data_IF_942604763146
#
_entry.id   IF_942604763146
#
_cell.length_a   1.000
_cell.length_b   1.000
_cell.length_c   1.000
_cell.angle_alpha   90.00
_cell.angle_beta   90.00
_cell.angle_gamma   90.00
#
_symmetry.space_group_name_H-M   'P 1'
#
loop_
_entity.id
_entity.type
_entity.pdbx_description
1 polymer ?
#
# COMPACT_ATOMS: atom_id res chain seq x y z
N UNK A 1 22.41 15.14 -9.99
CA UNK A 1 21.15 13.85 -9.76
C UNK A 1 20.01 14.13 -9.27
N UNK A 2 19.09 14.77 -9.81
CA UNK A 2 17.92 14.82 -10.15
C UNK A 2 17.48 14.60 -11.78
N UNK A 3 18.33 15.41 -12.62
CA UNK A 3 18.50 15.06 -14.06
C UNK A 3 18.35 13.27 -13.98
N UNK A 4 19.01 12.62 -13.50
CA UNK A 4 19.60 11.11 -13.33
C UNK A 4 18.61 10.22 -12.88
N UNK A 5 18.02 10.92 -11.97
CA UNK A 5 16.50 10.26 -11.21
C UNK A 5 14.97 10.30 -12.27
N UNK A 6 15.41 11.75 -12.88
CA UNK A 6 14.08 11.23 -14.07
C UNK A 6 14.37 10.58 -15.44
N UNK A 7 15.71 10.42 -15.62
CA UNK A 7 16.06 9.52 -16.92
C UNK A 7 15.70 7.91 -16.31
N UNK A 8 15.76 8.07 -15.14
CA UNK A 8 15.95 6.31 -14.74
C UNK A 8 14.33 6.27 -14.64
N UNK A 9 13.44 7.19 -14.13
CA UNK A 9 12.41 7.07 -13.45
C UNK A 9 11.50 6.61 -15.35
N UNK A 10 12.06 7.59 -16.24
CA UNK A 10 11.65 7.88 -17.70
C UNK A 10 11.76 6.10 -18.28
N UNK A 11 12.78 5.86 -17.99
CA UNK A 11 13.40 4.51 -18.79
C UNK A 11 12.68 3.64 -18.16
N UNK A 12 12.50 3.29 -17.21
CA UNK A 12 11.32 2.30 -16.18
C UNK A 12 9.92 2.27 -16.94
N UNK A 13 8.96 4.03 -16.92
CA UNK A 13 8.05 4.17 -17.22
C UNK A 13 8.11 3.45 -18.51
N UNK A 14 8.78 3.98 -19.70
CA UNK A 14 8.88 3.23 -20.74
C UNK A 14 8.83 2.01 -21.18
N UNK A 15 9.70 1.07 -20.05
CA UNK A 15 9.71 -0.50 -20.14
C UNK A 15 8.48 -0.94 -18.98
N UNK A 16 7.60 -0.13 -18.31
CA UNK A 16 6.89 -0.54 -17.80
C UNK A 16 5.26 -0.86 -18.50
N UNK A 17 5.05 0.19 -19.41
CA UNK A 17 4.50 0.70 -20.76
C UNK A 17 4.46 -0.66 -21.98
N UNK A 18 5.44 -0.61 -22.10
CA UNK A 18 6.33 -1.47 -23.33
C UNK A 18 5.85 -3.13 -23.00
N UNK A 19 5.98 -3.01 -21.62
CA UNK A 19 5.69 -4.87 -21.22
C UNK A 19 3.77 -4.76 -21.04
N UNK A 20 3.45 -3.95 -20.85
CA UNK A 20 2.20 -3.69 -21.07
C UNK A 20 1.21 -3.60 -22.22
N UNK A 21 1.69 -3.13 -22.91
CA UNK A 21 1.57 -3.16 -24.51
C UNK A 21 1.45 -4.40 -25.28
N UNK A 22 2.90 -4.90 -25.09
CA UNK A 22 3.69 -6.36 -25.03
C UNK A 22 2.65 -7.26 -24.86
N UNK A 23 1.92 -7.08 -23.03
CA UNK A 23 0.95 -8.03 -22.49
C UNK A 23 -0.36 -8.26 -23.07
N UNK A 24 -0.74 -7.20 -23.78
CA UNK A 24 -1.97 -6.71 -24.37
C UNK A 24 -2.02 -7.49 -25.89
N UNK A 25 -1.14 -7.39 -26.24
CA UNK A 25 -1.27 -7.53 -27.99
C UNK A 25 -0.90 -8.58 -28.02
N UNK A 26 -0.17 -9.49 -26.62
CA UNK A 26 0.34 -11.24 -27.04
C UNK A 26 -0.84 -11.82 -26.43
N UNK A 27 -1.60 -11.55 -25.30
CA UNK A 27 -2.74 -12.49 -24.45
C UNK A 27 -4.41 -11.74 -24.93
N UNK A 28 -4.33 -10.27 -24.85
CA UNK A 28 -5.63 -9.60 -24.92
C UNK A 28 -6.42 -9.85 -26.40
N UNK A 29 -5.19 -9.74 -27.53
CA UNK A 29 -6.06 -9.92 -29.32
C UNK A 29 -5.65 -11.77 -29.08
N UNK A 30 -5.26 -12.32 -28.83
CA UNK A 30 -4.88 -13.82 -29.25
C UNK A 30 -6.53 -14.58 -28.53
N UNK A 31 -6.84 -13.83 -27.21
CA UNK A 31 -8.03 -14.52 -26.86
C UNK A 31 -9.31 -13.89 -27.36
N UNK A 32 -9.75 -12.46 -28.46
CA UNK A 32 -10.37 -12.68 -29.42
C UNK A 32 -10.53 -13.00 -30.49
N UNK A 33 -8.87 -13.26 -31.04
CA UNK A 33 -9.18 -14.16 -32.32
C UNK A 33 -9.40 -15.58 -31.96
N UNK A 34 -8.92 -16.28 -30.92
CA UNK A 34 -9.93 -17.07 -30.55
C UNK A 34 -11.24 -17.30 -30.81
N UNK A 35 -11.80 -16.66 -30.02
CA UNK A 35 -13.37 -16.10 -29.31
C UNK A 35 -13.90 -15.96 -30.76
N UNK A 36 -13.66 -15.13 -32.27
CA UNK A 36 -14.46 -15.33 -33.22
C UNK A 36 -14.11 -16.44 -34.47
N UNK A 37 -12.70 -17.08 -34.03
CA UNK A 37 -12.53 -18.91 -34.82
C UNK A 37 -13.71 -19.67 -34.40
N UNK A 38 -13.92 -19.70 -33.05
CA UNK A 38 -14.75 -20.37 -32.24
C UNK A 38 -16.32 -20.06 -32.57
N UNK A 39 -16.53 -18.63 -32.39
CA UNK A 39 -18.00 -18.13 -33.24
C UNK A 39 -18.59 -18.76 -34.78
N UNK A 40 -17.44 -18.65 -35.76
CA UNK A 40 -17.71 -18.91 -37.00
C UNK A 40 -17.81 -20.61 -36.97
N UNK A 41 -17.21 -20.77 -36.34
CA UNK A 41 -17.39 -22.76 -35.83
C UNK A 41 -18.92 -23.45 -35.23
N UNK A 42 -19.22 -22.67 -34.68
CA UNK A 42 -20.41 -23.06 -34.11
C UNK A 42 -21.83 -22.89 -34.84
N UNK A 43 -21.35 -22.13 -35.87
CA UNK A 43 -22.61 -21.76 -37.42
C UNK A 43 -22.90 -22.88 -38.28
N UNK A 44 -22.11 -24.28 -37.87
CA UNK A 44 -22.44 -25.58 -38.63
C UNK A 44 -23.73 -26.61 -37.62
N UNK A 45 -24.82 -26.58 -38.50
CA UNK A 45 -25.72 -27.13 -37.33
C UNK A 45 -25.29 -28.70 -37.49
N UNK A 46 -25.67 -29.39 -36.59
CA UNK A 46 -25.30 -30.68 -35.67
C UNK A 46 -25.40 -30.92 -33.90
N UNK A 47 -26.37 -31.47 -33.24
CA UNK A 47 -26.35 -32.56 -32.20
C UNK A 47 -26.95 -31.32 -30.95
N UNK A 48 -28.43 -31.86 -30.58
CA UNK A 48 -28.41 -31.58 -29.35
C UNK A 48 -28.15 -32.53 -28.13
N UNK A 49 -27.70 -31.57 -27.35
CA UNK A 49 -27.36 -32.31 -26.14
C UNK A 49 -25.81 -31.85 -25.06
N UNK A 50 -25.33 -30.70 -25.23
CA UNK A 50 -24.22 -30.24 -24.52
C UNK A 50 -24.86 -29.08 -23.94
N UNK A 51 -24.96 -29.10 -23.11
CA UNK A 51 -24.96 -28.20 -21.24
C UNK A 51 -23.65 -27.41 -21.29
N UNK A 52 -23.31 -27.00 -22.02
CA UNK A 52 -21.51 -25.82 -21.07
C UNK A 52 -22.12 -25.74 -20.08
N UNK A 53 -21.34 -26.33 -18.80
CA UNK A 53 -21.17 -25.78 -17.56
C UNK A 53 -21.38 -24.39 -17.13
N UNK A 54 -22.35 -23.32 -17.44
CA UNK A 54 -22.03 -21.85 -17.18
C UNK A 54 -21.67 -21.86 -15.30
N UNK A 55 -20.93 -22.10 -15.17
CA UNK A 55 -20.01 -21.90 -14.07
C UNK A 55 -20.75 -20.69 -13.30
N UNK A 56 -21.31 -20.80 -12.59
CA UNK A 56 -22.38 -19.58 -11.77
C UNK A 56 -21.24 -18.74 -11.21
N UNK A 57 -21.48 -17.49 -11.79
CA UNK A 57 -20.92 -16.54 -11.26
C UNK A 57 -20.84 -15.98 -9.59
N UNK A 58 -19.93 -16.27 -8.31
CA UNK A 58 -20.31 -15.88 -7.32
C UNK A 58 -20.94 -14.41 -7.10
N UNK A 59 -21.71 -14.31 -6.33
CA UNK A 59 -21.94 -12.57 -5.99
C UNK A 59 -20.79 -11.70 -5.28
N UNK A 60 -20.71 -10.61 -6.07
CA UNK A 60 -20.09 -9.36 -5.24
C UNK A 60 -19.68 -9.66 -4.05
N UNK A 61 -20.68 -9.51 -2.78
CA UNK A 61 -20.48 -9.65 -1.64
C UNK A 61 -19.97 -10.92 -0.83
N UNK A 62 -20.03 -11.96 -1.83
CA UNK A 62 -19.42 -13.36 -1.53
C UNK A 62 -18.17 -13.27 -1.68
N UNK A 63 -17.91 -13.02 -2.85
CA UNK A 63 -16.20 -13.05 -3.34
C UNK A 63 -15.48 -12.02 -2.41
N UNK A 64 -16.13 -10.91 -2.19
CA UNK A 64 -15.37 -9.46 -1.42
C UNK A 64 -15.20 -10.03 -0.11
N UNK A 65 -16.37 -11.08 0.58
CA UNK A 65 -16.02 -11.20 2.06
C UNK A 65 -14.92 -12.83 1.92
N UNK A 66 -14.39 -13.50 0.98
CA UNK A 66 -13.41 -14.36 0.99
C UNK A 66 -11.93 -13.39 0.52
N UNK A 67 -12.57 -12.43 0.17
CA UNK A 67 -10.89 -11.40 -0.09
C UNK A 67 -10.71 -10.70 0.59
N UNK A 68 -11.08 -10.64 1.82
CA UNK A 68 -11.28 -9.36 3.07
C UNK A 68 -10.26 -9.77 3.50
N UNK A 69 -9.47 -10.63 4.25
CA UNK A 69 -8.09 -10.61 4.79
C UNK A 69 -7.00 -9.98 3.90
N UNK A 70 -6.74 -10.50 2.01
CA UNK A 70 -5.77 -9.78 1.85
C UNK A 70 -6.26 -8.74 1.22
N UNK A 71 -7.57 -8.16 1.41
CA UNK A 71 -8.10 -6.43 0.74
C UNK A 71 -7.10 -5.81 2.27
N UNK A 72 -7.71 -6.22 3.60
CA UNK A 72 -7.48 -5.74 4.53
C UNK A 72 -5.73 -5.71 4.92
N UNK A 73 -5.18 -6.62 4.11
CA UNK A 73 -3.82 -6.22 4.85
C UNK A 73 -3.11 -5.26 3.82
N UNK A 74 -3.62 -4.36 2.97
CA UNK A 74 -3.17 -3.41 2.34
C UNK A 74 -3.15 -2.19 3.08
N UNK A 75 -4.19 -1.19 3.49
CA UNK A 75 -4.63 -0.10 4.42
C UNK A 75 -3.99 -0.28 5.71
N UNK A 76 -3.75 -1.68 6.22
CA UNK A 76 -2.88 -2.20 7.15
C UNK A 76 -1.36 -2.19 6.94
N UNK A 77 -1.22 -2.26 5.78
CA UNK A 77 0.56 -1.70 5.88
C UNK A 77 0.66 -0.73 5.40
N UNK A 78 -0.53 0.05 4.27
CA UNK A 78 -0.29 1.47 4.20
C UNK A 78 -0.48 2.75 5.02
N UNK A 79 -0.92 2.22 6.10
CA UNK A 79 -1.28 3.17 7.07
C UNK A 79 0.19 3.66 7.70
N UNK A 80 0.94 2.26 7.91
CA UNK A 80 2.24 2.37 8.80
C UNK A 80 3.16 3.14 7.56
N UNK A 81 3.21 2.92 6.24
CA UNK A 81 4.28 3.75 5.46
C UNK A 81 3.55 4.60 4.96
N UNK A 82 2.56 5.26 4.89
CA UNK A 82 1.85 6.62 3.80
C UNK A 82 2.13 7.49 5.23
N UNK A 83 1.50 7.15 6.33
CA UNK A 83 1.12 8.12 7.69
C UNK A 83 2.81 8.27 7.77
N UNK A 84 3.61 7.18 8.44
CA UNK A 84 4.67 7.28 9.30
C UNK A 84 5.72 7.50 8.64
N UNK A 85 6.36 7.20 7.55
CA UNK A 85 7.48 7.38 5.89
C UNK A 85 6.81 8.18 5.20
N UNK A 86 7.65 9.45 4.41
CA UNK A 86 9.13 9.74 5.59
C UNK A 86 8.75 11.04 6.69
N UNK A 87 7.25 11.80 6.67
CA UNK A 87 7.86 12.63 7.30
C UNK A 87 7.75 12.44 8.22
N UNK A 88 7.35 11.67 9.20
CA UNK A 88 7.42 10.75 11.37
C UNK A 88 8.66 10.14 11.12
N UNK A 89 8.99 8.69 10.32
CA UNK A 89 10.18 8.27 10.18
C UNK A 89 10.45 8.29 9.07
N UNK A 90 11.96 8.89 8.75
CA UNK A 90 12.63 9.65 10.07
C UNK A 90 12.87 10.60 10.55
N UNK A 91 12.26 11.68 9.53
CA UNK A 91 12.42 13.46 9.89
C UNK A 91 11.97 13.70 10.90
N UNK A 92 11.38 13.05 11.75
CA UNK A 92 10.84 13.83 12.71
C UNK A 92 11.53 13.65 14.00
N UNK A 93 12.60 12.41 13.70
CA UNK A 93 13.76 11.97 14.94
C UNK A 93 15.02 11.60 14.76
N UNK A 94 15.20 12.29 13.50
CA UNK A 94 16.82 12.77 13.20
C UNK A 94 16.88 13.87 12.32
N UNK A 95 18.27 14.55 12.44
CA UNK A 95 18.08 15.66 11.51
C UNK A 95 18.33 15.71 9.66
N UNK A 96 18.11 16.03 9.24
CA UNK A 96 17.48 15.89 7.56
C UNK A 96 18.94 15.21 6.34
N UNK A 97 19.90 15.53 7.32
CA UNK A 97 21.34 14.67 6.96
C UNK A 97 21.54 12.99 6.79
N UNK A 98 21.37 12.75 7.91
CA UNK A 98 21.18 11.54 8.13
C UNK A 98 19.76 10.70 7.97
N UNK A 99 18.81 11.32 7.81
CA UNK A 99 17.49 10.71 6.83
C UNK A 99 18.07 10.79 5.46
N UNK A 100 18.68 11.06 4.68
CA UNK A 100 18.95 11.02 3.80
C UNK A 100 19.80 9.50 2.89
N UNK A 101 20.37 9.21 4.01
CA UNK A 101 20.89 7.63 3.61
C UNK A 101 19.54 6.98 3.76
N UNK A 102 19.09 6.98 5.10
CA UNK A 102 17.85 5.76 5.58
C UNK A 102 16.66 5.84 4.18
N UNK A 103 16.25 6.89 3.55
CA UNK A 103 15.08 6.86 2.59
C UNK A 103 15.65 6.25 1.02
N UNK A 104 17.45 6.27 1.30
CA UNK A 104 18.15 5.64 -0.29
C UNK A 104 18.05 4.25 0.00
N UNK A 105 18.12 3.77 1.72
CA UNK A 105 18.05 2.29 2.01
C UNK A 105 16.62 1.52 1.56
N UNK A 106 15.64 2.50 2.16
CA UNK A 106 14.36 2.11 2.19
C UNK A 106 13.84 2.12 0.83
N UNK A 107 13.91 2.71 -0.11
CA UNK A 107 13.81 2.84 -1.65
C UNK A 107 13.95 1.60 -2.04
N UNK A 108 15.18 1.00 -1.66
CA UNK A 108 16.03 -0.70 -2.22
C UNK A 108 15.21 -1.62 -1.41
N UNK A 109 14.66 -1.47 0.17
CA UNK A 109 14.04 -2.54 0.20
C UNK A 109 12.10 -2.43 -0.30
N UNK A 110 11.86 -1.44 -0.23
CA UNK A 110 10.40 -1.45 -0.95
C UNK A 110 10.40 -2.47 -2.03
N UNK A 111 11.16 -3.12 -2.28
CA UNK A 111 10.66 -4.27 -3.52
C UNK A 111 10.90 -5.35 -2.93
N UNK A 112 11.37 -5.92 -1.92
CA UNK A 112 11.65 -6.91 -1.40
C UNK A 112 10.66 -8.15 -1.44
N UNK A 113 9.47 -7.86 -0.97
CA UNK A 113 8.84 -8.29 -0.84
C UNK A 113 7.62 -9.11 -2.33
N UNK A 114 7.86 -8.54 -3.28
CA UNK A 114 7.66 -8.55 -4.88
C UNK A 114 8.82 -9.46 -4.78
N UNK A 115 9.45 -9.29 -4.58
CA UNK A 115 10.74 -10.11 -5.44
C UNK A 115 10.96 -11.76 -4.52
N UNK A 116 10.97 -11.55 -3.34
CA UNK A 116 10.51 -12.84 -2.82
C UNK A 116 9.05 -13.55 -3.03
N UNK A 117 8.21 -12.94 -3.77
CA UNK A 117 6.22 -13.48 -3.90
C UNK A 117 6.72 -14.08 -5.33
N UNK A 118 7.27 -13.41 -5.92
CA UNK A 118 7.78 -14.24 -7.41
C UNK A 118 8.42 -15.10 -7.09
N UNK A 119 9.71 -15.64 -6.03
CA UNK A 119 10.57 -16.89 -6.38
C UNK A 119 9.57 -17.83 -5.82
N UNK A 120 8.59 -17.69 -4.83
CA UNK A 120 7.59 -18.79 -4.18
C UNK A 120 6.59 -18.79 -5.61
N UNK A 121 6.29 -17.82 -6.40
CA UNK A 121 5.34 -18.41 -7.85
C UNK A 121 6.08 -19.22 -8.29
N UNK A 122 7.28 -19.06 -8.53
CA UNK A 122 8.28 -20.03 -9.39
C UNK A 122 8.09 -20.93 -8.97
N UNK A 123 8.56 -21.64 -7.65
CA UNK A 123 8.79 -22.61 -6.64
C UNK A 123 7.03 -23.07 -6.55
N UNK A 124 6.19 -22.57 -6.90
CA UNK A 124 4.89 -23.62 -7.18
C UNK A 124 4.40 -23.23 -5.59
N UNK A 125 5.12 -22.58 -4.71
CA UNK A 125 4.60 -22.46 -2.72
C UNK A 125 3.44 -21.74 -3.35
N UNK A 126 3.11 -20.60 -3.69
CA UNK A 126 1.98 -19.62 -3.38
C UNK A 126 1.29 -19.88 -5.09
N UNK A 127 0.52 -20.87 -5.32
CA UNK A 127 -0.58 -21.46 -6.37
C UNK A 127 -2.08 -20.82 -5.81
N UNK A 128 -2.60 -20.94 -4.64
CA UNK A 128 -3.21 -20.82 -4.05
C UNK A 128 -2.95 -19.68 -2.93
N UNK A 129 -4.51 -19.41 -2.32
CA UNK A 129 -4.33 -18.35 -1.02
C UNK A 129 -4.80 -19.61 0.01
N UNK A 130 -3.67 -19.71 1.19
CA UNK A 130 -4.12 -20.51 2.33
C UNK A 130 -3.92 -19.67 3.27
N UNK A 131 -3.90 -20.15 4.47
CA UNK A 131 -4.41 -19.52 6.06
C UNK A 131 -2.72 -19.28 6.38
N UNK A 132 -1.82 -19.92 5.75
CA UNK A 132 -0.71 -20.02 6.04
C UNK A 132 -0.43 -17.83 6.10
N UNK A 133 -1.08 -17.72 4.74
CA UNK A 133 -1.02 -16.36 4.31
C UNK A 133 -1.24 -15.51 5.49
N UNK A 134 -2.50 -15.98 5.89
CA UNK A 134 -3.66 -15.01 6.92
C UNK A 134 -2.14 -14.46 8.47
N UNK A 135 -1.43 -15.67 8.65
CA UNK A 135 -0.26 -15.25 9.40
C UNK A 135 0.31 -14.02 9.37
N UNK A 136 0.41 -13.70 8.21
CA UNK A 136 1.47 -12.49 8.17
C UNK A 136 0.53 -11.21 9.10
N UNK A 137 -0.62 -11.28 9.00
CA UNK A 137 -0.92 -10.79 10.46
C UNK A 137 -0.69 -10.73 11.46
N UNK A 138 0.37 -11.91 12.12
CA UNK A 138 0.99 -11.11 13.39
C UNK A 138 2.19 -10.38 13.18
N UNK A 139 2.78 -9.50 12.09
CA UNK A 139 3.30 -9.03 11.95
C UNK A 139 3.26 -7.57 11.97
N UNK A 140 2.14 -7.54 11.40
CA UNK A 140 1.35 -6.10 11.77
C UNK A 140 1.51 -5.63 13.16
N UNK A 141 1.55 -6.61 14.57
CA UNK A 141 1.87 -5.94 15.79
C UNK A 141 3.14 -5.73 16.04
N UNK A 142 4.34 -5.69 15.21
CA UNK A 142 5.35 -5.63 15.31
C UNK A 142 5.21 -4.26 14.46
N UNK A 143 4.73 -3.77 13.73
CA UNK A 143 4.78 -2.47 13.14
C UNK A 143 4.05 -1.55 13.85
N UNK A 144 3.10 -1.59 14.66
CA UNK A 144 2.10 -1.19 15.68
C UNK A 144 2.96 -1.15 16.73
N UNK A 145 3.48 -1.50 17.60
CA UNK A 145 4.84 -1.58 18.42
C UNK A 145 5.79 -0.36 18.06
N UNK A 146 6.63 -0.67 16.88
CA UNK A 146 7.11 0.75 16.16
C UNK A 146 6.67 1.71 16.31
N UNK A 147 5.40 2.14 15.70
CA UNK A 147 4.33 3.14 15.68
C UNK A 147 4.07 4.03 16.93
N UNK A 148 3.47 3.07 18.31
CA UNK A 148 3.60 3.37 19.13
C UNK A 148 4.85 4.17 19.90
N UNK A 149 5.85 3.49 19.92
CA UNK A 149 7.14 4.05 20.21
C UNK A 149 7.80 5.21 19.62
N UNK A 150 7.09 4.93 18.53
CA UNK A 150 7.58 6.79 17.30
C UNK A 150 6.90 7.77 18.11
N UNK A 151 6.05 7.47 18.34
CA UNK A 151 4.69 8.52 18.76
C UNK A 151 4.97 9.17 19.95
N UNK A 152 5.32 7.79 21.00
CA UNK A 152 5.92 8.30 22.52
C UNK A 152 7.32 8.65 22.44
N UNK A 153 8.19 8.39 21.19
CA UNK A 153 9.22 9.15 21.41
C UNK A 153 9.22 10.75 20.67
N UNK A 154 7.91 11.16 20.35
CA UNK A 154 7.67 12.15 19.69
C UNK A 154 7.06 13.14 20.95
N UNK A 155 6.26 12.52 21.41
CA UNK A 155 4.82 13.27 22.30
C UNK A 155 5.14 12.99 24.03
N UNK A 156 6.21 12.13 24.10
CA UNK A 156 6.34 11.65 25.74
C UNK A 156 7.78 12.02 26.03
N UNK A 157 8.01 11.87 27.14
CA UNK A 157 9.27 12.05 27.82
C UNK A 157 9.98 10.96 28.83
N UNK A 158 9.32 9.92 28.63
CA UNK A 158 9.50 8.21 29.01
C UNK A 158 10.89 7.83 28.29
N UNK A 159 12.01 7.48 29.21
CA UNK A 159 13.54 7.34 28.60
C UNK A 159 13.75 6.49 27.90
N UNK A 160 12.76 5.36 27.81
CA UNK A 160 13.24 4.24 26.88
C UNK A 160 13.00 4.62 25.24
N UNK A 161 11.74 5.64 25.43
CA UNK A 161 11.36 6.39 23.69
C UNK A 161 12.16 7.27 23.73
N UNK A 162 12.61 8.01 24.52
CA UNK A 162 13.44 9.50 24.14
C UNK A 162 14.83 8.44 23.94
N UNK A 163 15.14 7.37 24.11
CA UNK A 163 16.44 6.88 23.45
C UNK A 163 16.66 6.88 22.15
N UNK A 164 15.02 7.34 21.36
CA UNK A 164 14.95 6.82 19.76
C UNK A 164 15.39 8.18 18.84
N UNK A 165 15.24 9.16 20.15
CA UNK A 165 16.00 10.51 19.32
C UNK A 165 16.84 10.96 19.04
N UNK A 166 17.15 11.27 17.98
CA UNK A 166 18.38 11.69 17.20
C UNK A 166 19.13 10.15 17.00
N UNK A 167 18.75 9.23 17.49
CA UNK A 167 19.57 8.11 17.43
C UNK A 167 19.54 7.32 16.11
N UNK A 168 20.50 7.51 15.60
CA UNK A 168 20.49 6.89 13.69
C UNK A 168 20.43 5.45 13.86
N UNK A 169 21.08 4.70 14.26
CA UNK A 169 20.87 2.91 14.43
C UNK A 169 19.59 2.52 14.55
N UNK A 170 18.37 3.04 15.86
CA UNK A 170 17.73 2.81 16.48
C UNK A 170 16.44 3.10 15.11
N UNK A 171 16.69 4.52 14.56
CA UNK A 171 15.64 5.02 13.87
C UNK A 171 15.87 4.68 12.21
N UNK A 172 16.95 4.21 11.61
CA UNK A 172 17.20 3.18 10.64
C UNK A 172 16.87 2.05 10.66
N UNK A 173 16.85 1.21 12.32
CA UNK A 173 16.14 -0.09 12.41
C UNK A 173 14.53 -0.08 11.99
N UNK A 174 14.02 0.82 12.54
CA UNK A 174 12.44 1.05 12.93
C UNK A 174 11.81 1.31 11.47
N UNK A 175 12.99 2.27 10.82
CA UNK A 175 12.21 2.85 9.23
C UNK A 175 11.96 0.95 8.31
N UNK A 176 13.27 0.97 8.02
CA UNK A 176 13.79 -0.10 7.57
C UNK A 176 12.93 -1.72 7.36
N UNK A 177 12.79 -2.21 8.92
CA UNK A 177 11.16 -3.14 9.75
C UNK A 177 10.43 -2.50 9.12
N UNK A 178 9.80 -1.38 8.44
CA UNK A 178 8.66 -1.03 8.62
C UNK A 178 8.26 -0.66 6.90
N UNK A 179 9.38 -0.25 5.96
CA UNK A 179 9.19 -0.88 4.77
C UNK A 179 9.28 -1.93 4.51
N UNK A 180 9.87 -3.07 4.68
CA UNK A 180 9.81 -4.30 4.61
C UNK A 180 8.44 -5.03 4.66
N UNK A 181 8.00 -5.06 6.00
CA UNK A 181 6.71 -5.03 6.68
C UNK A 181 5.65 -4.16 5.18
N UNK A 182 5.65 -3.41 5.32
CA UNK A 182 4.38 -2.93 3.81
C UNK A 182 5.16 -3.17 2.73
N UNK A 183 6.17 -3.67 2.33
CA UNK A 183 6.36 -4.22 1.27
C UNK A 183 5.77 -5.83 0.94
N UNK A 184 5.71 -6.63 2.03
CA UNK A 184 4.98 -8.15 1.71
C UNK A 184 3.76 -7.70 1.86
N UNK A 185 3.12 -7.07 2.78
CA UNK A 185 1.69 -7.05 2.93
C UNK A 185 1.07 -6.47 1.73
N UNK A 186 1.85 -5.71 0.72
CA UNK A 186 1.47 -4.55 -0.65
C UNK A 186 1.46 -6.09 -1.39
N UNK A 187 2.73 -6.41 -1.47
CA UNK A 187 2.34 -7.59 -2.19
C UNK A 187 1.44 -8.58 -2.32
N UNK A 188 1.36 -9.34 -0.84
CA UNK A 188 0.44 -10.00 -0.75
C UNK A 188 -1.04 -9.83 -0.77
N UNK A 189 -1.23 -8.25 -0.54
CA UNK A 189 -2.63 -7.57 -1.33
C UNK A 189 -2.75 -8.03 -2.92
N UNK A 190 -2.05 -7.47 -3.67
CA UNK A 190 -1.41 -7.01 -5.05
C UNK A 190 -2.22 -8.77 -5.68
N UNK A 191 -1.08 -9.62 -5.11
CA UNK A 191 -0.71 -11.40 -5.87
C UNK A 191 -2.16 -12.14 -5.27
N UNK A 192 -2.90 -11.75 -3.91
CA UNK A 192 -3.39 -12.53 -2.95
C UNK A 192 -5.15 -12.10 -3.55
N UNK A 193 -5.54 -11.41 -3.78
CA UNK A 193 -6.65 -10.87 -4.11
C UNK A 193 -7.48 -11.35 -5.62
N UNK A 194 -6.44 -11.75 -6.57
CA UNK A 194 -6.89 -12.49 -7.67
C UNK A 194 -6.55 -13.94 -7.80
N UNK A 195 -6.24 -14.41 -6.54
CA UNK A 195 -5.98 -15.84 -6.54
C UNK A 195 -6.81 -16.66 -6.00
N UNK A 196 -7.00 -16.11 -5.03
CA UNK A 196 -8.94 -16.08 -3.93
C UNK A 196 -9.97 -16.23 -5.20
N UNK A 197 -10.08 -15.52 -5.98
CA UNK A 197 -11.28 -15.30 -7.02
C UNK A 197 -11.29 -16.28 -8.18
N UNK A 198 -9.98 -16.52 -8.45
CA UNK A 198 -9.89 -17.81 -9.40
C UNK A 198 -9.82 -18.99 -8.24
N UNK A 199 -9.16 -19.21 -7.51
CA UNK A 199 -9.48 -20.70 -6.67
C UNK A 199 -10.24 -20.84 -5.44
N UNK A 200 -10.67 -19.71 -5.11
CA UNK A 200 -11.90 -20.15 -3.63
C UNK A 200 -12.71 -20.95 -4.15
N UNK A 201 -13.24 -20.87 -5.30
CA UNK A 201 -14.80 -20.82 -6.09
C UNK A 201 -14.87 -22.40 -6.44
N UNK A 202 -13.42 -23.23 -6.70
CA UNK A 202 -13.32 -24.12 -7.62
C UNK A 202 -14.07 -25.41 -6.97
N UNK A 203 -14.49 -25.27 -5.66
CA UNK A 203 -15.67 -26.73 -4.85
C UNK A 203 -16.42 -26.08 -5.12
N UNK A 204 -17.30 -24.99 -5.44
CA UNK A 204 -19.02 -24.55 -5.66
C UNK A 204 -18.81 -24.59 -7.30
N UNK A 205 -18.22 -25.18 -8.29
CA UNK A 205 -18.33 -24.63 -9.40
C UNK A 205 -18.61 -23.46 -9.83
N UNK A 206 -18.04 -22.43 -9.06
CA UNK A 206 -18.53 -21.07 -9.30
C UNK A 206 -17.36 -20.31 -9.68
N UNK A 207 -16.90 -18.72 -10.47
CA UNK A 207 -16.74 -18.07 -10.77
C UNK A 207 -15.99 -17.06 -9.91
N UNK A 208 -15.09 -16.45 -9.36
CA UNK A 208 -15.44 -15.03 -8.44
C UNK A 208 -15.36 -14.01 -9.19
N UNK A 209 -16.45 -12.99 -8.61
CA UNK A 209 -16.63 -11.92 -9.25
C UNK A 209 -15.07 -11.12 -9.39
N UNK A 210 -14.74 -11.24 -10.96
CA UNK A 210 -13.78 -10.28 -11.28
C UNK A 210 -13.86 -8.73 -10.49
N UNK A 211 -14.93 -8.13 -10.84
CA UNK A 211 -15.04 -6.66 -10.32
C UNK A 211 -14.40 -6.36 -9.22
N UNK A 212 -14.32 -7.48 -7.96
CA UNK A 212 -13.19 -7.25 -6.93
C UNK A 212 -12.02 -6.57 -7.40
N UNK A 213 -11.48 -6.63 -8.24
CA UNK A 213 -9.91 -7.04 -8.40
C UNK A 213 -10.13 -5.11 -8.42
N UNK A 214 -10.72 -4.98 -9.19
CA UNK A 214 -10.96 -3.08 -9.81
C UNK A 214 -11.00 -2.42 -8.53
N UNK A 215 -12.53 -3.14 -7.79
CA UNK A 215 -12.44 -2.64 -6.16
C UNK A 215 -11.60 -2.39 -5.27
N UNK A 216 -10.44 -3.41 -5.45
CA UNK A 216 -9.30 -3.09 -4.74
C UNK A 216 -8.70 -2.57 -4.92
N UNK A 217 -8.25 -2.25 -6.39
CA UNK A 217 -7.49 -1.20 -6.84
C UNK A 217 -7.89 0.00 -6.40
N UNK A 218 -9.16 0.38 -6.88
CA UNK A 218 -9.49 2.01 -6.23
C UNK A 218 -9.41 2.02 -4.84
N UNK A 219 -9.79 1.08 -4.36
CA UNK A 219 -9.81 1.04 -2.19
C UNK A 219 -7.76 1.30 -1.85
N UNK A 220 -7.14 0.65 -2.76
CA UNK A 220 -5.82 1.05 -2.67
C UNK A 220 -5.32 2.24 -2.64
N UNK A 221 -6.05 2.82 -3.73
CA UNK A 221 -5.61 4.53 -4.35
C UNK A 221 -5.94 5.38 -3.48
N UNK A 222 -7.61 4.94 -2.86
CA UNK A 222 -8.21 5.69 -1.88
C UNK A 222 -7.12 5.65 -0.91
N UNK A 223 -6.78 4.71 0.00
CA UNK A 223 -6.12 4.26 1.09
C UNK A 223 -5.14 5.38 1.37
N UNK A 224 -4.16 5.12 0.36
CA UNK A 224 -2.75 6.04 0.05
C UNK A 224 -2.93 7.19 0.32
N UNK A 225 -3.91 7.78 -0.21
CA UNK A 225 -4.41 9.15 -0.58
C UNK A 225 -4.76 10.03 0.79
N UNK A 226 -5.71 8.87 1.49
CA UNK A 226 -5.83 9.58 3.24
C UNK A 226 -5.13 9.34 3.88
N UNK A 227 -4.00 7.90 3.83
CA UNK A 227 -3.27 8.25 4.82
C UNK A 227 -2.01 9.27 4.64
N UNK A 228 -1.54 9.35 3.23
CA UNK A 228 -0.66 10.67 3.11
C UNK A 228 -1.27 12.27 3.50
N UNK A 229 -2.52 12.53 3.45
CA UNK A 229 -3.34 13.41 3.79
C UNK A 229 -3.12 13.83 5.29
N UNK A 230 -3.50 12.60 6.01
CA UNK A 230 -3.81 12.66 7.68
C UNK A 230 -2.44 13.19 8.47
N UNK A 231 -1.77 12.12 7.50
CA UNK A 231 0.24 11.84 7.59
C UNK A 231 0.88 14.09 7.21
N UNK A 232 -0.05 14.70 6.45
CA UNK A 232 0.32 15.97 6.23
C UNK A 232 -0.10 17.06 7.35
N UNK A 233 -1.24 16.67 7.79
CA UNK A 233 -1.96 17.23 8.54
C UNK A 233 -1.66 16.86 9.93
N UNK A 234 -0.89 16.03 10.68
CA UNK A 234 -0.02 15.46 11.62
C UNK A 234 1.15 16.03 11.78
N UNK A 235 1.76 16.18 10.74
CA UNK A 235 3.27 16.52 10.70
C UNK A 235 3.27 18.18 11.00
N UNK A 236 2.11 19.02 9.98
CA UNK A 236 1.67 19.96 10.31
C UNK A 236 1.42 20.46 11.74
N UNK A 237 1.07 19.65 12.23
CA UNK A 237 0.26 20.04 13.50
C UNK A 237 1.09 19.80 14.62
N UNK A 238 1.97 18.81 14.26
CA UNK A 238 3.36 18.56 15.51
C UNK A 238 4.43 19.49 15.11
N UNK A 239 4.50 20.46 14.33
CA UNK A 239 5.46 21.21 14.38
C UNK A 239 5.42 22.15 14.76
N UNK A 240 3.91 22.64 14.03
CA UNK A 240 3.42 24.11 15.03
C UNK A 240 3.40 24.46 16.35
N UNK A 241 3.42 23.19 17.33
CA UNK A 241 3.32 22.79 18.57
C UNK A 241 4.34 22.82 18.99
N UNK A 242 5.98 22.80 18.21
CA UNK A 242 6.73 22.27 19.15
C UNK A 242 7.82 21.15 18.98
N UNK A 243 6.72 20.33 18.72
CA UNK A 243 7.23 18.57 18.61
C UNK A 243 8.29 17.86 17.19
N UNK A 244 9.28 19.00 17.55
CA UNK A 244 10.48 18.48 16.46
C UNK A 244 11.41 18.47 17.10
N UNK A 245 12.61 18.24 16.57
CA UNK A 245 13.92 19.06 16.92
C UNK A 245 14.71 20.54 16.69
N UNK A 246 15.42 20.54 18.00
CA UNK A 246 16.15 19.85 18.75
C UNK A 246 15.24 19.80 20.25
N UNK A 247 13.97 20.17 20.57
CA UNK A 247 13.50 20.58 21.45
C UNK A 247 11.73 19.82 21.32
N UNK A 248 11.49 18.41 21.93
CA UNK A 248 10.09 18.27 21.66
C UNK A 248 9.59 18.44 22.87
N UNK A 249 9.26 20.00 22.65
CA UNK A 249 8.43 20.50 23.90
C UNK A 249 7.39 21.44 22.99
N UNK A 250 5.80 21.30 23.74
CA UNK A 250 5.09 22.13 23.03
C UNK A 250 5.02 23.42 23.57
N UNK A 251 5.10 24.40 22.84
CA UNK A 251 4.69 26.10 22.29
C UNK A 251 4.14 26.41 23.57
N UNK A 252 2.74 25.79 23.36
CA UNK A 252 1.91 26.31 24.52
C UNK A 252 1.37 24.93 25.11
N UNK A 253 1.30 25.55 26.79
CA UNK A 253 0.65 24.68 27.88
C UNK A 253 -0.67 23.96 27.45
N UNK A 254 -1.02 22.85 27.63
CA UNK A 254 -2.77 22.67 27.27
C UNK A 254 -2.61 21.13 28.49
N UNK A 255 -3.92 20.99 28.88
CA UNK A 255 -4.38 20.03 29.25
C UNK A 255 -4.21 18.22 28.41
N UNK A 256 -4.16 17.78 28.91
CA UNK A 256 -3.81 16.52 28.32
C UNK A 256 -4.97 15.62 27.38
N UNK A 257 -6.50 16.52 27.69
CA UNK A 257 -7.13 15.80 26.92
C UNK A 257 -7.41 17.39 25.60
N UNK A 258 -7.30 18.26 26.14
CA UNK A 258 -7.43 19.58 25.39
C UNK A 258 -6.34 18.94 24.39
N UNK A 259 -4.74 18.98 24.22
CA UNK A 259 -3.74 18.20 23.78
C UNK A 259 -4.36 17.30 22.60
N UNK A 260 -4.92 16.40 23.24
CA UNK A 260 -5.46 15.14 22.29
C UNK A 260 -6.49 15.83 21.39
N UNK A 261 -7.57 16.11 21.46
CA UNK A 261 -8.45 16.75 20.48
C UNK A 261 -7.89 17.73 19.68
N UNK A 262 -6.67 18.71 20.33
CA UNK A 262 -5.92 19.56 19.55
C UNK A 262 -5.36 19.06 18.03
N UNK A 263 -4.91 17.80 18.27
CA UNK A 263 -3.73 16.83 17.43
C UNK A 263 -4.80 16.28 16.69
N UNK A 264 -6.12 15.93 16.90
CA UNK A 264 -7.07 15.31 16.26
C UNK A 264 -7.58 16.47 15.10
N UNK A 265 -8.42 17.61 15.88
CA UNK A 265 -8.98 18.75 14.94
C UNK A 265 -8.32 19.06 14.26
N UNK A 266 -7.02 19.56 14.67
CA UNK A 266 -5.77 19.77 13.19
C UNK A 266 -5.63 19.04 12.10
N UNK A 267 -5.41 18.00 13.11
CA UNK A 267 -4.63 17.21 11.44
C UNK A 267 -5.76 16.74 10.95
N UNK A 268 -6.93 16.70 11.21
CA UNK A 268 -8.15 16.11 10.13
C UNK A 268 -8.28 17.40 9.59
N UNK A 269 -8.34 18.55 10.21
CA UNK A 269 -8.60 20.09 9.25
C UNK A 269 -7.90 20.05 8.15
N UNK A 270 -6.62 20.41 8.47
CA UNK A 270 -5.32 20.20 8.09
C UNK A 270 -5.21 19.67 6.70
N UNK A 271 -5.41 18.27 6.89
CA UNK A 271 -5.45 17.13 5.78
C UNK A 271 -6.51 17.70 5.16
N UNK A 272 -7.65 18.39 5.24
CA UNK A 272 -8.96 18.52 4.44
C UNK A 272 -8.56 19.88 3.55
N UNK A 273 -8.37 21.15 4.22
CA UNK A 273 -7.88 22.14 3.76
C UNK A 273 -6.53 21.74 2.86
N UNK A 274 -5.81 21.18 3.35
CA UNK A 274 -4.45 20.73 2.01
C UNK A 274 -5.33 20.13 0.73
N UNK A 275 -6.32 18.66 0.73
CA UNK A 275 -6.99 18.19 0.14
C UNK A 275 -7.71 19.34 -1.05
N UNK A 276 -7.92 20.19 -0.66
CA UNK A 276 -9.14 21.22 -1.28
C UNK A 276 -8.23 22.07 -2.11
N UNK A 277 -6.78 22.61 -1.39
CA UNK A 277 -5.92 23.41 -2.19
C UNK A 277 -5.61 22.40 -3.20
N UNK A 278 -4.92 21.11 -3.25
CA UNK A 278 -4.56 20.38 -4.14
C UNK A 278 -5.49 20.48 -5.60
N UNK A 279 -6.77 20.23 -5.29
CA UNK A 279 -7.33 20.22 -6.24
C UNK A 279 -8.48 21.86 -6.65
N UNK A 280 -7.77 22.84 -6.47
CA UNK A 280 -7.14 24.18 -6.85
C UNK A 280 -6.56 24.66 -7.22
N UNK A 281 -5.23 24.10 -7.16
CA UNK A 281 -4.05 24.22 -7.74
C UNK A 281 -3.51 24.06 -9.20
N UNK A 282 -4.00 25.13 -10.02
CA UNK A 282 -3.45 25.15 -11.27
C UNK A 282 -2.12 25.19 -11.44
N UNK A 283 -1.70 24.16 -12.28
CA UNK A 283 -0.64 23.03 -12.27
C UNK A 283 0.26 24.72 -13.19
N UNK A 284 -0.48 25.50 -13.81
CA UNK A 284 0.55 25.97 -14.59
C UNK A 284 1.08 27.27 -13.56
N UNK A 285 1.14 27.22 -12.55
CA UNK A 285 1.57 28.21 -11.31
C UNK A 285 3.11 27.60 -11.14
N UNK A 286 2.86 26.53 -11.09
CA UNK A 286 3.98 25.49 -10.68
C UNK A 286 4.75 24.84 -11.89
N UNK A 287 5.23 25.31 -13.03
CA UNK A 287 5.87 24.98 -14.19
C UNK A 287 6.27 26.22 -14.11
#
# INVERSE_FOLDING_TARGET
MIKIQCWLSVVLTTLAVGSWAYFINTYWNASIFDNEKNKIKDNQPSGAGAQNPTNEVATFSETFMECLSPILMFPAGSIFKDFLFPGVLPYALLNRDKCHIINKLATIFYGIGSVILFIFEKAGAFNKWSSFYDGFWVTTILATVISIYTFMAIHTRIPSAARIRNSKPIVTTMTLTMIVYYSFLYALNYAGVPKIIHTAFEETNKIGDKTVITFNVICTMLYRFIFSKIAVGYNHTRVNLGYHLPKFRPNHRMSKSNLAWYFIRNTFRRAGHDTIEDFRMNIKDYL
#
